data_IF_836499899285
#
_entry.id   IF_836499899285
#
_cell.length_a   1.000
_cell.length_b   1.000
_cell.length_c   1.000
_cell.angle_alpha   90.00
_cell.angle_beta   90.00
_cell.angle_gamma   90.00
#
_symmetry.space_group_name_H-M   'P 1'
#
loop_
_entity.id
_entity.type
_entity.pdbx_description
1 polymer ?
#
# COMPACT_ATOMS: atom_id res chain seq x y z
N UNK A 1 -7.21 -28.13 23.51
CA UNK A 1 -8.27 -27.57 24.56
C UNK A 1 -9.39 -26.86 23.58
N UNK A 2 -10.62 -27.78 23.13
CA UNK A 2 -11.25 -27.18 21.95
C UNK A 2 -12.71 -27.03 22.45
N UNK A 3 -13.35 -25.65 21.83
CA UNK A 3 -14.28 -24.87 22.05
C UNK A 3 -15.31 -25.95 21.49
N UNK A 4 -16.13 -26.32 22.30
CA UNK A 4 -17.53 -27.02 21.41
C UNK A 4 -18.55 -25.94 22.13
N UNK A 5 -19.00 -25.25 21.10
CA UNK A 5 -19.76 -24.08 21.06
C UNK A 5 -20.17 -23.78 19.67
N UNK A 6 -21.23 -23.22 19.24
CA UNK A 6 -21.69 -22.43 17.86
C UNK A 6 -20.55 -21.09 17.77
N UNK A 7 -19.74 -21.08 17.97
CA UNK A 7 -19.18 -19.65 18.13
C UNK A 7 -19.07 -18.99 16.62
N UNK A 8 -19.72 -18.06 16.09
CA UNK A 8 -20.32 -17.30 15.40
C UNK A 8 -18.72 -17.28 14.54
N UNK A 9 -18.29 -16.16 13.05
CA UNK A 9 -17.20 -16.37 12.44
C UNK A 9 -16.64 -15.26 13.49
N UNK A 10 -15.45 -15.78 13.49
CA UNK A 10 -14.25 -14.94 14.50
C UNK A 10 -14.04 -13.37 13.43
N UNK A 11 -14.41 -12.58 14.61
CA UNK A 11 -14.02 -11.34 13.80
C UNK A 11 -12.89 -11.16 13.92
N UNK A 12 -12.17 -9.92 12.66
CA UNK A 12 -10.66 -9.63 12.55
C UNK A 12 -10.87 -8.50 12.11
N UNK A 13 -10.02 -7.49 12.74
CA UNK A 13 -9.87 -6.49 12.50
C UNK A 13 -8.48 -5.76 12.07
N UNK A 14 -8.36 -5.66 10.75
CA UNK A 14 -6.80 -5.44 10.31
C UNK A 14 -6.71 -3.80 10.51
N UNK A 15 -5.43 -3.22 10.33
CA UNK A 15 -4.65 -2.01 10.67
C UNK A 15 -4.13 -1.65 9.98
N UNK A 16 -4.13 -1.06 8.31
CA UNK A 16 -3.51 -0.19 7.31
C UNK A 16 -4.29 -1.41 6.15
N UNK A 17 -3.96 -1.01 5.36
CA UNK A 17 -4.66 -1.07 3.72
C UNK A 17 -3.17 -1.75 2.67
N UNK A 18 -1.65 -2.27 3.26
CA UNK A 18 -0.79 -2.74 3.01
C UNK A 18 -0.87 -3.83 1.92
N UNK A 19 0.40 -4.52 1.42
CA UNK A 19 0.13 -5.80 0.75
C UNK A 19 0.01 -6.64 1.79
N UNK A 20 0.58 -6.55 3.03
CA UNK A 20 0.68 -7.58 4.40
C UNK A 20 -0.88 -7.75 4.54
N UNK A 21 -1.32 -6.50 4.72
CA UNK A 21 -2.89 -6.51 4.99
C UNK A 21 -4.13 -6.88 4.38
N UNK A 22 -3.60 -6.85 3.52
CA UNK A 22 -4.51 -7.52 2.25
C UNK A 22 -4.27 -9.48 1.94
N UNK A 23 -2.89 -9.62 2.34
CA UNK A 23 -2.67 -10.61 2.53
C UNK A 23 -3.60 -11.14 3.93
N UNK A 24 -3.32 -10.86 4.85
CA UNK A 24 -3.54 -11.31 6.14
C UNK A 24 -5.80 -11.37 5.81
N UNK A 25 -5.62 -10.34 5.40
CA UNK A 25 -7.45 -10.14 5.23
C UNK A 25 -7.82 -11.72 4.38
N UNK A 26 -7.23 -12.02 2.96
CA UNK A 26 -8.09 -12.94 2.27
C UNK A 26 -7.44 -14.42 2.88
N UNK A 27 -6.81 -14.44 3.53
CA UNK A 27 -6.12 -15.47 4.62
C UNK A 27 -7.55 -15.44 5.72
N UNK A 28 -7.79 -15.03 6.59
CA UNK A 28 -8.87 -14.43 7.37
C UNK A 28 -9.90 -15.02 6.92
N UNK A 29 -10.60 -14.16 6.09
CA UNK A 29 -11.62 -14.47 4.96
C UNK A 29 -11.62 -16.07 4.21
N UNK A 30 -10.79 -16.59 3.68
CA UNK A 30 -10.80 -18.35 3.25
C UNK A 30 -10.85 -19.15 4.44
N UNK A 31 -10.68 -18.91 5.70
CA UNK A 31 -10.73 -19.55 6.55
C UNK A 31 -11.98 -18.88 7.70
N UNK A 32 -12.80 -18.17 7.02
CA UNK A 32 -14.17 -18.35 7.51
C UNK A 32 -14.51 -17.16 8.25
N UNK A 33 -13.75 -16.27 8.48
CA UNK A 33 -13.70 -14.84 9.89
C UNK A 33 -14.52 -14.17 8.86
N UNK A 34 -14.73 -13.04 9.63
CA UNK A 34 -15.19 -12.08 9.21
C UNK A 34 -14.63 -10.29 9.36
N UNK A 35 -14.05 -10.19 8.40
CA UNK A 35 -12.51 -9.59 8.40
C UNK A 35 -13.26 -7.80 8.11
N UNK A 36 -12.64 -7.25 9.12
CA UNK A 36 -12.68 -5.20 8.95
C UNK A 36 -11.42 -4.78 8.61
N UNK A 37 -10.84 -4.42 7.42
CA UNK A 37 -10.01 -3.75 7.21
C UNK A 37 -10.24 -2.38 7.36
N UNK A 38 -9.05 -1.49 7.88
CA UNK A 38 -9.02 -0.19 8.15
C UNK A 38 -8.49 0.53 7.55
N UNK A 39 -8.07 1.64 6.46
CA UNK A 39 -7.28 2.41 5.76
C UNK A 39 -7.68 3.61 5.73
N UNK A 40 -6.93 4.69 6.83
CA UNK A 40 -6.87 5.79 6.91
C UNK A 40 -5.93 6.73 5.62
N UNK A 41 -5.27 6.26 5.11
CA UNK A 41 -4.62 6.83 3.49
C UNK A 41 -6.13 7.00 2.80
N UNK A 42 -5.58 7.95 1.56
CA UNK A 42 -6.78 8.20 0.98
C UNK A 42 -6.42 6.96 -0.21
N UNK A 43 -5.91 6.40 -0.63
CA UNK A 43 -5.25 5.49 -1.53
C UNK A 43 -5.31 4.15 -0.90
N UNK A 44 -5.55 2.96 -1.39
CA UNK A 44 -5.58 1.36 -0.69
C UNK A 44 -4.44 0.77 -1.14
N UNK A 45 -3.50 -0.16 -1.03
CA UNK A 45 -2.99 -1.30 -1.23
C UNK A 45 -1.21 -0.41 -0.59
N UNK A 46 -1.38 0.43 0.07
CA UNK A 46 -0.02 0.57 1.23
C UNK A 46 1.00 1.47 0.26
N UNK A 47 2.28 1.50 0.66
CA UNK A 47 3.45 1.76 0.22
C UNK A 47 3.71 1.14 -1.24
N UNK A 48 4.04 -0.12 -1.27
CA UNK A 48 4.72 -0.63 -1.76
C UNK A 48 3.84 -0.59 -3.66
N UNK A 49 2.68 0.03 -3.38
CA UNK A 49 2.04 -0.46 -4.27
C UNK A 49 1.84 1.26 -5.48
N UNK A 50 1.76 2.52 -3.90
CA UNK A 50 1.77 3.46 -4.70
C UNK A 50 2.48 4.33 -5.20
N UNK A 51 3.55 4.38 -3.94
CA UNK A 51 4.81 4.91 -3.61
C UNK A 51 6.51 4.53 -3.45
N UNK A 52 6.30 3.24 -3.51
CA UNK A 52 7.38 2.28 -3.24
C UNK A 52 7.94 1.15 -4.32
N UNK A 53 7.68 -0.33 -4.26
CA UNK A 53 8.22 -1.31 -4.95
C UNK A 53 7.99 -0.62 -6.70
N UNK A 54 6.44 -0.45 -6.80
CA UNK A 54 5.80 -0.57 -8.46
C UNK A 54 6.88 0.23 -9.21
N UNK A 55 6.29 1.64 -8.65
CA UNK A 55 7.12 3.22 -8.88
C UNK A 55 8.06 3.18 -9.34
N UNK A 56 9.19 2.57 -8.29
CA UNK A 56 10.60 2.70 -8.48
C UNK A 56 10.94 1.59 -9.32
N UNK A 57 10.34 0.37 -9.70
CA UNK A 57 10.84 -0.68 -10.98
C UNK A 57 10.80 -0.30 -11.94
N UNK A 58 9.50 0.33 -11.82
CA UNK A 58 9.35 0.67 -13.58
C UNK A 58 10.42 1.89 -13.97
N UNK A 59 10.60 2.68 -13.10
CA UNK A 59 11.74 3.89 -13.50
C UNK A 59 12.99 3.32 -13.64
N UNK A 60 13.47 2.13 -12.91
CA UNK A 60 14.64 1.80 -12.91
C UNK A 60 15.09 0.90 -13.93
N UNK A 61 13.72 0.03 -14.52
CA UNK A 61 13.96 -0.62 -15.68
C UNK A 61 13.89 0.44 -17.11
N UNK A 62 13.48 1.31 -17.03
CA UNK A 62 13.73 2.28 -18.14
C UNK A 62 14.56 3.16 -17.94
N UNK A 63 15.58 3.33 -17.17
CA UNK A 63 16.51 3.78 -16.83
C UNK A 63 17.68 3.02 -17.00
N UNK A 64 17.50 1.51 -17.16
CA UNK A 64 18.63 0.42 -17.63
C UNK A 64 18.20 0.41 -18.91
N UNK A 65 17.39 0.42 -20.09
CA UNK A 65 16.98 0.32 -21.32
C UNK A 65 17.62 1.69 -21.78
N UNK A 66 17.59 2.76 -21.31
CA UNK A 66 18.55 3.97 -21.94
C UNK A 66 19.90 3.90 -21.52
N UNK A 67 20.17 2.96 -20.22
CA UNK A 67 21.87 2.54 -20.13
C UNK A 67 22.45 1.85 -20.92
N UNK A 68 21.62 0.72 -21.88
CA UNK A 68 22.09 -0.41 -22.45
C UNK A 68 21.92 0.80 -23.82
N UNK A 69 21.29 1.51 -24.03
CA UNK A 69 21.02 2.15 -25.85
C UNK A 69 22.48 2.84 -25.37
N UNK A 70 22.75 3.67 -24.66
CA UNK A 70 23.93 4.69 -24.46
C UNK A 70 25.24 3.59 -24.48
N UNK A 71 25.43 2.54 -23.99
CA UNK A 71 26.30 1.95 -23.77
C UNK A 71 26.75 0.47 -23.58
N UNK A 72 26.93 -0.16 -24.37
CA UNK A 72 27.41 -1.86 -24.32
C UNK A 72 28.16 -2.49 -24.96
N UNK A 73 28.81 -3.49 -24.61
CA UNK A 73 30.11 -4.12 -25.09
C UNK A 73 30.09 -4.52 -26.71
N UNK A 74 29.27 -4.63 -27.20
CA UNK A 74 28.81 -5.11 -28.87
C UNK A 74 29.49 -4.34 -29.64
N UNK A 75 30.65 -4.27 -30.37
CA UNK A 75 31.60 -3.76 -31.22
C UNK A 75 30.56 -3.53 -32.39
N UNK A 76 29.39 -4.55 -32.74
CA UNK A 76 28.93 -4.47 -34.10
C UNK A 76 27.27 -3.76 -34.07
N UNK A 77 26.97 -2.80 -32.84
CA UNK A 77 25.87 -2.24 -32.39
C UNK A 77 26.46 -0.68 -32.52
N UNK A 78 25.70 0.05 -32.97
CA UNK A 78 25.92 1.72 -32.72
C UNK A 78 25.34 1.95 -31.13
N UNK A 79 26.41 2.80 -30.70
CA UNK A 79 25.68 3.32 -29.36
C UNK A 79 24.86 4.64 -29.92
N UNK A 80 23.68 4.72 -28.90
CA UNK A 80 22.87 5.86 -29.32
C UNK A 80 22.46 6.87 -28.15
N UNK A 81 22.48 8.43 -28.09
CA UNK A 81 21.99 9.14 -26.73
C UNK A 81 20.39 9.05 -27.04
N UNK A 82 20.24 8.73 -25.62
CA UNK A 82 18.42 8.04 -25.19
C UNK A 82 18.34 9.32 -25.22
N UNK A 83 16.62 9.54 -26.05
CA UNK A 83 16.17 10.73 -25.72
C UNK A 83 14.89 10.53 -24.68
N UNK A 84 15.29 11.17 -23.70
CA UNK A 84 13.85 10.94 -22.25
C UNK A 84 13.08 12.17 -22.15
N UNK A 85 11.83 11.26 -22.47
CA UNK A 85 10.74 12.18 -22.48
C UNK A 85 10.19 11.75 -20.85
N UNK A 86 10.48 12.21 -19.54
CA UNK A 86 10.24 12.29 -18.36
C UNK A 86 8.66 12.38 -18.03
N UNK A 87 8.58 12.98 -18.87
CA UNK A 87 6.48 13.66 -18.46
C UNK A 87 6.10 11.75 -18.84
N UNK A 88 5.97 11.96 -20.43
CA UNK A 88 5.80 10.46 -20.29
C UNK A 88 5.93 9.16 -19.42
N UNK A 89 7.21 9.44 -19.11
CA UNK A 89 7.71 8.02 -18.23
C UNK A 89 6.70 8.16 -16.84
N UNK A 90 6.35 9.07 -16.23
CA UNK A 90 5.78 9.34 -15.16
C UNK A 90 4.26 9.14 -15.66
N UNK A 91 3.29 9.44 -16.58
CA UNK A 91 2.47 8.81 -17.04
C UNK A 91 2.57 7.53 -17.01
N UNK A 92 3.38 6.65 -17.39
CA UNK A 92 3.33 5.28 -17.87
C UNK A 92 3.81 4.62 -16.19
N UNK A 93 4.50 5.55 -15.49
CA UNK A 93 4.58 4.91 -14.06
C UNK A 93 3.17 4.65 -13.93
N UNK A 94 2.51 6.37 -13.00
CA UNK A 94 1.33 6.20 -12.68
C UNK A 94 0.15 5.80 -13.34
N UNK A 95 0.08 5.24 -14.91
CA UNK A 95 -0.69 4.20 -15.47
C UNK A 95 -0.65 2.75 -15.16
N UNK A 96 0.61 2.66 -14.55
CA UNK A 96 0.95 1.00 -14.07
C UNK A 96 0.51 0.49 -12.45
N UNK A 97 0.75 1.82 -12.00
CA UNK A 97 0.18 1.73 -10.50
C UNK A 97 -1.02 2.13 -10.59
N UNK A 98 -1.77 3.13 -11.21
CA UNK A 98 -3.32 2.82 -11.05
C UNK A 98 -3.80 1.03 -11.41
N UNK A 99 -3.56 0.72 -12.37
CA UNK A 99 -3.77 -0.90 -13.10
C UNK A 99 -3.58 -1.63 -11.90
N UNK A 100 -2.60 -1.69 -11.28
CA UNK A 100 -2.10 -2.46 -10.29
C UNK A 100 -2.64 -2.57 -9.35
N UNK A 101 -3.01 -1.15 -8.43
CA UNK A 101 -4.33 -0.89 -7.46
C UNK A 101 -5.45 -1.61 -7.57
N UNK A 102 -6.13 -1.15 -8.77
CA UNK A 102 -7.27 -2.09 -9.30
C UNK A 102 -7.36 -3.42 -9.04
N UNK A 103 -6.38 -4.46 -9.95
CA UNK A 103 -6.25 -5.23 -10.04
C UNK A 103 -6.11 -6.39 -8.79
N UNK A 104 -5.07 -5.19 -7.81
CA UNK A 104 -4.65 -6.05 -6.57
C UNK A 104 -5.26 -6.07 -5.29
N UNK A 105 -6.36 -5.08 -5.49
CA UNK A 105 -6.83 -4.53 -4.06
C UNK A 105 -8.08 -4.14 -4.28
N UNK A 106 -8.69 -3.33 -5.41
CA UNK A 106 -9.99 -2.90 -5.44
C UNK A 106 -10.72 -3.59 -5.85
N UNK A 107 -10.39 -4.51 -6.82
CA UNK A 107 -11.13 -5.69 -7.32
C UNK A 107 -11.17 -7.20 -6.42
N UNK A 108 -9.87 -7.14 -5.43
CA UNK A 108 -10.27 -8.24 -4.25
C UNK A 108 -11.52 -7.62 -3.33
N UNK A 109 -11.44 -6.62 -3.20
CA UNK A 109 -12.85 -6.00 -2.29
C UNK A 109 -14.03 -6.03 -2.76
N UNK A 110 -14.10 -6.28 -4.24
CA UNK A 110 -15.21 -6.25 -5.03
C UNK A 110 -15.13 -7.57 -5.14
N UNK A 111 -14.96 -8.23 -4.98
CA UNK A 111 -14.97 -10.06 -5.53
C UNK A 111 -15.09 -10.41 -3.97
N UNK A 112 -14.87 -9.44 -2.96
CA UNK A 112 -14.74 -10.77 -1.62
C UNK A 112 -15.66 -9.51 -0.64
N UNK A 113 -16.86 -9.32 -0.70
CA UNK A 113 -18.08 -8.63 -0.13
C UNK A 113 -17.95 -8.92 1.48
N UNK A 114 -16.94 -10.03 1.77
CA UNK A 114 -16.67 -10.50 3.48
C UNK A 114 -15.83 -9.58 3.65
N UNK A 115 -15.47 -9.29 3.38
CA UNK A 115 -14.15 -8.06 3.35
C UNK A 115 -14.44 -6.67 4.38
N UNK A 116 -14.93 -6.20 4.77
CA UNK A 116 -15.22 -4.71 5.01
C UNK A 116 -14.52 -3.88 4.88
N UNK A 117 -14.42 -2.82 4.09
CA UNK A 117 -13.43 -2.01 4.53
C UNK A 117 -14.03 -0.49 4.68
N UNK A 118 -13.33 0.02 6.12
CA UNK A 118 -13.30 0.98 6.68
C UNK A 118 -12.20 2.20 6.07
N UNK A 119 -12.88 3.16 5.93
CA UNK A 119 -11.52 4.56 5.33
C UNK A 119 -11.93 5.38 6.86
N UNK A 120 -10.57 4.78 7.50
CA UNK A 120 -10.84 6.59 8.38
C UNK A 120 -9.53 5.91 9.75
N UNK A 121 -8.89 6.69 9.94
CA UNK A 121 -8.03 6.30 11.24
C UNK A 121 -8.09 5.29 12.61
N UNK A 122 -7.38 4.47 12.81
CA UNK A 122 -7.91 3.87 14.09
C UNK A 122 -6.85 4.15 15.19
N UNK A 123 -7.63 3.73 16.18
CA UNK A 123 -6.40 3.87 17.81
C UNK A 123 -7.35 3.24 18.68
N UNK A 124 -6.73 2.59 19.23
CA UNK A 124 -7.59 1.63 20.51
C UNK A 124 -7.91 2.27 21.35
N UNK A 125 -9.32 2.11 21.99
CA UNK A 125 -10.27 2.61 22.88
C UNK A 125 -9.60 1.47 24.46
N UNK A 126 -9.38 0.22 24.20
CA UNK A 126 -9.06 -1.04 24.80
C UNK A 126 -8.50 -2.27 24.17
N UNK A 127 -8.12 -3.22 24.41
CA UNK A 127 -7.72 -4.31 24.34
C UNK A 127 -8.18 -4.89 23.24
N UNK A 128 -9.23 -4.86 22.81
CA UNK A 128 -10.37 -5.21 21.28
C UNK A 128 -11.33 -4.07 20.69
N UNK A 129 -11.40 -2.87 21.08
CA UNK A 129 -12.00 -2.30 20.43
C UNK A 129 -10.90 -0.67 19.68
N UNK A 130 -11.15 -0.76 18.61
CA UNK A 130 -10.91 0.34 17.80
C UNK A 130 -12.13 1.08 17.68
N UNK A 131 -11.38 2.60 17.89
CA UNK A 131 -12.01 3.72 17.30
C UNK A 131 -12.13 4.33 16.17
N UNK A 132 -12.57 4.31 14.83
CA UNK A 132 -12.07 4.72 13.04
C UNK A 132 -12.81 6.25 13.09
N UNK A 133 -11.55 6.98 12.84
CA UNK A 133 -11.84 8.12 12.26
C UNK A 133 -12.07 8.35 11.09
N UNK A 134 -13.63 8.58 10.73
CA UNK A 134 -13.77 8.23 9.36
C UNK A 134 -13.41 9.80 8.59
N UNK A 135 -13.17 10.74 9.45
CA UNK A 135 -13.63 12.09 8.90
C UNK A 135 -14.92 12.52 8.80
N UNK A 136 -16.01 11.60 9.05
CA UNK A 136 -17.63 11.71 8.53
C UNK A 136 -18.37 11.84 9.80
N UNK A 137 -18.31 12.79 10.48
CA UNK A 137 -19.47 12.58 11.73
C UNK A 137 -19.07 11.91 13.08
N UNK A 138 -19.23 11.36 13.81
CA UNK A 138 -19.19 10.27 14.57
C UNK A 138 -18.61 9.35 14.48
N UNK A 139 -17.20 8.94 15.47
CA UNK A 139 -16.38 7.77 15.00
C UNK A 139 -16.83 6.50 15.39
N UNK A 140 -16.90 6.01 14.08
CA UNK A 140 -17.39 4.60 14.35
C UNK A 140 -16.09 3.20 15.22
N UNK A 141 -16.95 2.53 16.44
CA UNK A 141 -16.54 1.16 17.32
C UNK A 141 -16.12 0.23 16.27
N UNK A 142 -15.15 -0.47 16.26
CA UNK A 142 -15.32 -1.78 16.13
C UNK A 142 -14.60 -2.74 17.29
N UNK A 143 -15.37 -3.68 17.53
CA UNK A 143 -14.96 -4.54 18.17
C UNK A 143 -14.72 -5.66 17.51
N UNK A 144 -13.66 -6.21 17.94
CA UNK A 144 -12.98 -7.57 17.38
C UNK A 144 -12.21 -8.57 18.25
N UNK A 145 -12.18 -9.91 17.85
CA UNK A 145 -11.94 -10.99 18.54
C UNK A 145 -10.43 -11.09 18.64
N UNK A 146 -9.73 -10.36 17.50
CA UNK A 146 -8.16 -10.78 17.08
C UNK A 146 -8.09 -9.43 16.27
N UNK A 147 -6.76 -8.56 16.14
CA UNK A 147 -6.34 -7.41 15.72
C UNK A 147 -5.19 -7.65 15.31
N UNK A 148 -4.67 -7.31 13.85
CA UNK A 148 -3.47 -7.42 12.94
C UNK A 148 -3.30 -5.84 12.82
N UNK A 149 -1.82 -5.30 13.39
CA UNK A 149 -1.65 -4.32 12.91
C UNK A 149 -0.78 -3.91 11.81
N UNK A 150 -0.70 -4.03 10.51
CA UNK A 150 -0.36 -3.81 9.26
C UNK A 150 0.19 -2.04 8.82
N UNK A 151 0.19 -1.70 9.44
CA UNK A 151 0.34 0.59 9.62
C UNK A 151 1.28 0.66 8.41
N UNK A 152 2.56 -0.72 8.46
CA UNK A 152 3.72 -0.26 7.46
C UNK A 152 4.80 1.06 8.08
N UNK A 153 5.10 1.84 7.54
CA UNK A 153 6.25 2.43 7.67
C UNK A 153 6.32 3.94 7.10
N UNK A 154 6.78 4.72 7.28
CA UNK A 154 7.11 6.18 6.68
C UNK A 154 8.51 6.60 6.45
N UNK A 155 8.86 7.58 5.50
CA UNK A 155 9.83 7.93 5.36
C UNK A 155 10.72 8.50 6.88
N UNK A 156 11.78 8.35 7.04
CA UNK A 156 12.62 8.80 8.25
C UNK A 156 13.39 10.13 7.62
N UNK A 157 13.15 11.17 8.62
CA UNK A 157 13.84 12.51 8.27
C UNK A 157 14.91 12.24 9.33
N UNK A 158 15.71 12.63 8.87
CA UNK A 158 17.53 12.85 10.24
C UNK A 158 17.06 14.46 10.24
N UNK A 159 17.17 14.84 12.14
CA UNK A 159 17.61 15.99 12.71
C UNK A 159 19.32 16.40 12.27
N UNK A 160 18.87 16.58 11.34
CA UNK A 160 20.38 18.04 10.78
C UNK A 160 19.77 19.11 10.61
N UNK A 161 20.87 19.91 11.60
CA UNK A 161 20.21 21.45 11.23
C UNK A 161 20.20 21.96 9.84
N UNK A 162 19.45 22.56 9.42
CA UNK A 162 19.02 23.34 8.36
C UNK A 162 18.23 22.46 6.92
N UNK A 163 18.18 20.89 7.68
CA UNK A 163 17.30 19.84 6.87
C UNK A 163 15.87 20.74 6.61
N UNK A 164 14.92 20.42 7.92
CA UNK A 164 13.78 20.71 8.13
C UNK A 164 13.78 22.53 7.33
N UNK A 165 14.52 23.19 7.46
CA UNK A 165 14.37 24.95 6.50
C UNK A 165 14.44 24.43 5.28
N UNK A 166 15.30 23.53 4.56
CA UNK A 166 15.33 23.37 3.23
C UNK A 166 13.97 22.76 2.61
N UNK A 167 13.99 22.62 1.47
CA UNK A 167 13.34 21.89 0.46
C UNK A 167 14.19 20.32 0.20
N UNK A 168 13.29 19.41 0.61
CA UNK A 168 13.71 18.13 0.47
C UNK A 168 12.37 17.32 0.18
N UNK A 169 13.19 16.16 -0.88
CA UNK A 169 12.40 14.70 -1.54
C UNK A 169 12.59 13.52 -0.61
N UNK A 170 11.27 13.41 -0.24
CA UNK A 170 11.45 11.68 -0.09
C UNK A 170 11.61 10.67 -1.02
N UNK A 171 11.61 9.38 -0.73
CA UNK A 171 11.17 8.75 -1.92
C UNK A 171 9.56 9.26 -2.79
N UNK A 172 9.11 9.33 -1.80
CA UNK A 172 7.73 9.70 -2.33
C UNK A 172 7.88 10.68 -3.59
N UNK A 173 8.55 11.69 -3.64
CA UNK A 173 8.70 12.94 -4.10
C UNK A 173 9.46 12.42 -5.70
N UNK A 174 10.26 11.62 -5.19
CA UNK A 174 11.57 11.28 -5.68
C UNK A 174 11.05 10.34 -7.31
N UNK A 175 10.07 10.01 -7.18
CA UNK A 175 9.45 9.23 -8.27
C UNK A 175 8.00 9.78 -8.87
#
# INVERSE_FOLDING_TARGET
MGCGGTCGPQRVAIVGGGSAAFAAAIRCMEEGAEVTLIEGAELIGGTCVNVGCVPSKVMVRAAEVAHVQAAHPFAGIGHLTPRIDRRAMLAQQQGLVSRLRQAKYEDILHRHPEIRLVKGWARFLDARTLEVDTGKGKPEKIEADAILLATGSRAFIPDIPGLAETPYWTSTEAL
#
